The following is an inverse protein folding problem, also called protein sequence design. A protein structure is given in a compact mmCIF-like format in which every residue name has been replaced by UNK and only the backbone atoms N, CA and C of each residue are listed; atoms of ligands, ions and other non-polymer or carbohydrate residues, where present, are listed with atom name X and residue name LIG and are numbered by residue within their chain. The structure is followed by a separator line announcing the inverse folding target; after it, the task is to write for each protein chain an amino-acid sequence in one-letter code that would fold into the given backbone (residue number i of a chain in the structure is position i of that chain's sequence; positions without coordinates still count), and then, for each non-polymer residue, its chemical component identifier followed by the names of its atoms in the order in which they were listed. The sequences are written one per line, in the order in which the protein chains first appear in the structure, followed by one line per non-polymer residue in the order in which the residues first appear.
data_IF_838617812955
#
_entry.id   IF_838617812955
#
_cell.length_a   1.000
_cell.length_b   1.000
_cell.length_c   1.000
_cell.angle_alpha   90.00
_cell.angle_beta   90.00
_cell.angle_gamma   90.00
#
_symmetry.space_group_name_H-M   'P 1'
#
loop_
_entity.id
_entity.type
_entity.pdbx_description
1 polymer ?
#
# COMPACT_ATOMS: atom_id res chain seq x y z
N UNK A 1 2.46 6.21 -5.77
CA UNK A 1 2.33 7.02 -6.79
C UNK A 1 0.58 6.42 -7.51
N UNK A 2 -0.26 7.12 -7.96
CA UNK A 2 -1.60 6.83 -8.11
C UNK A 2 -1.09 6.30 -9.24
N UNK A 3 -2.33 5.07 -9.71
CA UNK A 3 -2.61 4.72 -10.81
C UNK A 3 -3.98 5.58 -11.77
N UNK A 4 -3.10 6.56 -12.32
CA UNK A 4 -4.39 7.31 -12.91
C UNK A 4 -4.80 6.68 -14.30
N UNK A 5 -4.77 5.64 -14.93
CA UNK A 5 -5.58 5.20 -15.83
C UNK A 5 -6.52 4.27 -15.21
N UNK A 6 -5.73 3.53 -14.00
CA UNK A 6 -7.28 2.85 -13.43
C UNK A 6 -8.23 3.99 -12.77
N UNK A 7 -8.06 4.62 -11.96
CA UNK A 7 -8.62 6.08 -11.87
C UNK A 7 -9.67 6.34 -13.27
N UNK A 8 -9.29 6.72 -14.47
CA UNK A 8 -9.55 6.98 -15.63
C UNK A 8 -10.70 6.12 -15.71
N UNK A 9 -10.52 4.85 -15.74
CA UNK A 9 -11.17 3.52 -16.25
C UNK A 9 -12.46 2.93 -15.16
N UNK A 10 -12.39 3.49 -13.84
CA UNK A 10 -12.84 3.11 -12.58
C UNK A 10 -14.14 4.15 -12.43
N UNK A 11 -14.13 5.61 -13.37
CA UNK A 11 -14.91 6.45 -12.82
C UNK A 11 -15.14 6.73 -14.36
N UNK A 12 -15.62 5.99 -15.30
CA UNK A 12 -16.03 6.23 -16.66
C UNK A 12 -16.93 6.88 -16.74
N UNK A 13 -18.07 6.48 -16.14
CA UNK A 13 -19.44 7.70 -16.18
C UNK A 13 -19.36 8.73 -15.03
N UNK A 14 -18.24 9.92 -14.59
CA UNK A 14 -18.66 10.69 -14.32
C UNK A 14 -17.05 11.78 -15.38
N UNK A 15 -16.84 11.48 -16.54
CA UNK A 15 -16.28 11.60 -17.20
C UNK A 15 -17.23 12.46 -17.79
N UNK A 16 -16.38 13.83 -18.38
CA UNK A 16 -17.15 14.63 -18.59
C UNK A 16 -16.58 15.23 -19.96
N UNK A 17 -17.26 15.29 -21.37
CA UNK A 17 -16.77 16.06 -22.78
C UNK A 17 -16.05 17.32 -22.68
N UNK A 18 -15.72 17.52 -22.95
CA UNK A 18 -14.41 18.75 -23.08
C UNK A 18 -14.26 19.74 -24.90
N UNK A 19 -15.24 20.25 -25.01
CA UNK A 19 -15.00 21.10 -26.21
C UNK A 19 -13.84 22.16 -26.16
N UNK A 20 -12.82 21.63 -27.11
CA UNK A 20 -11.80 22.76 -27.33
C UNK A 20 -11.36 22.12 -28.80
N UNK A 21 -11.04 23.64 -29.32
CA UNK A 21 -10.26 23.19 -30.92
C UNK A 21 -8.91 22.55 -31.47
N UNK A 22 -8.36 22.11 -30.03
CA UNK A 22 -7.08 21.50 -30.19
C UNK A 22 -7.47 19.85 -29.48
N UNK A 23 -7.32 19.12 -30.31
CA UNK A 23 -7.46 17.54 -29.85
C UNK A 23 -6.46 16.66 -29.46
N UNK A 24 -5.61 17.36 -28.36
CA UNK A 24 -4.58 17.00 -27.99
C UNK A 24 -4.59 16.86 -25.92
N UNK A 25 -4.27 15.83 -25.63
CA UNK A 25 -5.06 16.30 -24.33
C UNK A 25 -3.51 16.81 -23.43
N UNK A 26 -2.38 16.59 -23.80
CA UNK A 26 -1.44 17.29 -23.14
C UNK A 26 -0.95 19.01 -23.76
N UNK A 27 -1.75 19.51 -24.27
CA UNK A 27 -2.13 20.82 -24.44
C UNK A 27 -2.91 21.70 -23.94
N UNK A 28 -3.47 21.29 -22.56
CA UNK A 28 -4.86 21.98 -21.85
C UNK A 28 -4.10 22.50 -20.79
N UNK A 29 -3.18 23.03 -20.65
CA UNK A 29 -2.26 23.68 -19.46
C UNK A 29 -3.20 24.90 -19.29
N UNK A 30 -3.52 25.98 -20.32
CA UNK A 30 -3.70 27.38 -20.30
C UNK A 30 -5.41 27.05 -19.97
N UNK A 31 -6.58 26.48 -20.86
CA UNK A 31 -7.80 26.35 -20.41
C UNK A 31 -8.18 25.71 -19.51
N UNK A 32 -7.41 24.25 -18.86
CA UNK A 32 -8.05 24.58 -17.16
C UNK A 32 -6.95 25.32 -16.37
N UNK A 33 -6.19 25.99 -16.58
CA UNK A 33 -5.66 27.06 -15.17
C UNK A 33 -4.84 25.77 -14.77
N UNK A 34 -4.39 24.95 -14.92
CA UNK A 34 -3.44 23.53 -14.22
C UNK A 34 -2.49 22.98 -14.94
N UNK A 35 -1.45 22.90 -13.88
CA UNK A 35 0.15 22.27 -14.30
C UNK A 35 0.12 20.89 -14.94
N UNK A 36 0.43 20.90 -16.04
CA UNK A 36 0.90 19.20 -16.88
C UNK A 36 1.52 18.45 -15.72
N UNK A 37 1.03 17.21 -14.90
CA UNK A 37 2.01 16.90 -13.94
C UNK A 37 2.71 15.69 -14.98
N UNK A 38 2.14 14.50 -15.60
CA UNK A 38 2.19 13.53 -16.41
C UNK A 38 1.26 13.49 -17.94
N UNK A 39 2.23 13.76 -18.89
CA UNK A 39 1.53 13.58 -20.27
C UNK A 39 1.36 12.35 -20.83
N UNK A 40 0.02 12.45 -21.31
CA UNK A 40 -0.36 11.11 -22.34
C UNK A 40 0.42 10.75 -23.31
N UNK A 41 1.04 9.22 -23.22
CA UNK A 41 1.85 9.09 -24.18
C UNK A 41 1.41 8.04 -25.08
N UNK A 42 0.71 7.82 -25.00
CA UNK A 42 -0.49 6.97 -26.06
C UNK A 42 -1.77 7.84 -25.92
N UNK A 43 -2.61 7.53 -27.03
CA UNK A 43 -4.05 7.78 -27.27
C UNK A 43 -4.79 6.98 -26.47
N UNK A 44 -4.37 6.06 -25.39
CA UNK A 44 -5.25 5.32 -24.76
C UNK A 44 -5.00 6.10 -23.22
N UNK A 45 -4.05 6.37 -22.60
CA UNK A 45 -3.43 7.27 -21.87
C UNK A 45 -4.28 8.22 -21.52
N UNK A 46 -3.95 8.33 -20.11
CA UNK A 46 -4.33 9.97 -19.69
C UNK A 46 -3.25 11.11 -19.40
N UNK A 47 -3.51 12.00 -20.05
CA UNK A 47 -2.98 13.37 -19.52
C UNK A 47 -3.05 13.54 -17.79
N UNK A 48 -2.06 14.17 -17.06
CA UNK A 48 -2.91 14.38 -15.67
C UNK A 48 -2.32 15.97 -15.42
N UNK A 49 -2.93 16.95 -15.19
CA UNK A 49 -3.20 18.12 -15.14
C UNK A 49 -3.37 18.64 -13.08
N UNK A 50 -3.16 19.33 -12.94
CA UNK A 50 -2.72 19.48 -10.95
C UNK A 50 -3.26 20.81 -10.92
N UNK A 51 -3.54 21.24 -10.36
CA UNK A 51 -4.33 22.45 -9.53
C UNK A 51 -4.14 22.07 -7.54
N UNK A 52 -4.22 23.38 -7.12
CA UNK A 52 -3.83 23.13 -5.39
C UNK A 52 -4.52 22.09 -5.27
N UNK A 53 -6.06 21.46 -5.32
CA UNK A 53 -7.37 21.30 -4.95
C UNK A 53 -7.52 20.08 -5.68
N UNK A 54 -7.43 19.99 -7.06
CA UNK A 54 -7.65 18.29 -7.41
C UNK A 54 -6.70 18.02 -8.89
N UNK A 55 -6.99 16.95 -9.24
CA UNK A 55 -6.21 16.14 -10.16
C UNK A 55 -7.03 16.74 -11.31
N UNK A 56 -7.20 16.62 -12.52
CA UNK A 56 -7.78 16.87 -13.58
C UNK A 56 -6.94 15.89 -15.04
N UNK A 57 -7.36 14.52 -15.35
CA UNK A 57 -7.30 13.65 -16.31
C UNK A 57 -8.15 13.74 -17.33
N UNK A 58 -6.89 14.10 -18.45
CA UNK A 58 -7.56 13.99 -19.40
C UNK A 58 -7.43 12.81 -20.75
N UNK A 59 -8.43 12.32 -21.06
CA UNK A 59 -8.25 11.18 -21.73
C UNK A 59 -8.83 11.46 -23.51
N UNK A 60 -8.62 10.76 -24.27
CA UNK A 60 -8.94 11.06 -25.72
C UNK A 60 -10.04 9.36 -26.55
N UNK A 61 -10.46 8.58 -25.53
CA UNK A 61 -10.82 8.00 -26.36
C UNK A 61 -12.42 8.41 -26.52
N UNK A 62 -12.75 8.23 -27.31
CA UNK A 62 -13.96 9.28 -27.91
C UNK A 62 -14.10 10.18 -27.61
N UNK A 63 -13.36 10.63 -27.87
CA UNK A 63 -12.95 12.45 -28.00
C UNK A 63 -12.59 13.31 -26.54
N UNK A 64 -12.46 14.66 -26.16
CA UNK A 64 -11.46 14.90 -25.12
C UNK A 64 -12.81 15.07 -24.50
N UNK A 65 -12.26 14.11 -23.25
CA UNK A 65 -13.17 14.20 -22.23
C UNK A 65 -12.21 14.41 -20.74
N UNK A 66 -12.49 14.86 -19.58
CA UNK A 66 -11.89 15.11 -18.31
C UNK A 66 -12.89 14.47 -17.63
N UNK A 67 -11.90 13.98 -16.10
CA UNK A 67 -12.24 13.79 -14.83
C UNK A 67 -11.14 14.54 -13.66
N UNK A 68 -12.33 14.75 -13.05
CA UNK A 68 -11.95 15.82 -11.51
C UNK A 68 -11.79 15.16 -11.10
N UNK A 69 -10.58 14.72 -9.85
CA UNK A 69 -10.19 14.13 -8.88
C UNK A 69 -9.80 14.95 -7.75
N UNK A 70 -10.91 15.33 -6.83
CA UNK A 70 -10.15 16.30 -5.38
C UNK A 70 -9.23 15.52 -5.10
N UNK A 71 -8.02 16.21 -4.59
CA UNK A 71 -6.76 15.44 -3.80
C UNK A 71 -7.57 15.05 -2.39
N UNK A 72 -8.20 15.47 -1.58
CA UNK A 72 -9.16 14.94 -0.21
C UNK A 72 -9.52 14.26 -0.51
N UNK A 73 -10.46 13.74 -1.81
CA UNK A 73 -10.78 12.31 -1.69
C UNK A 73 -9.33 10.85 -2.38
N UNK A 74 -8.52 11.36 -2.00
CA UNK A 74 -7.73 10.56 -2.33
C UNK A 74 -6.91 9.81 -1.38
N UNK A 75 -7.65 9.32 -0.28
CA UNK A 75 -7.27 8.95 1.26
C UNK A 75 -6.67 7.25 0.97
N UNK A 76 -6.22 6.31 1.79
CA UNK A 76 -6.01 5.06 2.01
C UNK A 76 -6.72 5.15 3.70
N UNK A 77 -7.13 3.77 3.87
CA UNK A 77 -7.49 3.37 5.15
C UNK A 77 -7.15 2.22 5.52
N UNK A 78 -6.14 2.16 6.50
CA UNK A 78 -5.68 0.67 6.29
C UNK A 78 -5.74 0.47 8.30
N UNK A 79 -6.10 -0.92 8.50
CA UNK A 79 -6.37 -1.51 9.81
C UNK A 79 -5.38 -2.30 10.18
N UNK A 80 -5.20 -2.47 11.21
CA UNK A 80 -3.94 -2.93 12.58
C UNK A 80 -4.85 -3.12 13.46
N UNK A 81 -4.43 -5.13 13.92
CA UNK A 81 -4.02 -5.26 15.26
C UNK A 81 -3.14 -5.09 15.96
N UNK A 82 -2.39 -4.38 17.22
CA UNK A 82 -1.20 -4.34 17.90
C UNK A 82 -1.55 -5.35 18.91
N UNK A 83 -0.65 -5.73 19.21
CA UNK A 83 -0.52 -7.49 20.35
C UNK A 83 0.82 -6.97 21.14
N UNK A 84 1.87 -6.40 20.98
CA UNK A 84 2.97 -6.14 21.30
C UNK A 84 3.47 -4.78 21.64
N UNK A 85 4.21 -4.51 22.69
CA UNK A 85 4.62 -3.09 22.93
C UNK A 85 5.52 -2.69 22.06
N UNK A 86 4.87 -1.43 21.51
CA UNK A 86 5.70 -0.83 20.66
C UNK A 86 5.98 0.49 21.52
N UNK A 87 6.29 0.73 22.98
CA UNK A 87 6.79 1.75 23.94
C UNK A 87 6.05 2.86 23.67
N UNK A 88 4.42 2.23 23.65
CA UNK A 88 3.48 3.81 23.87
C UNK A 88 2.66 3.24 25.21
N UNK A 89 2.89 4.54 25.74
CA UNK A 89 1.75 4.21 27.70
C UNK A 89 0.58 3.60 27.18
N UNK A 90 -0.10 4.05 25.95
CA UNK A 90 -1.33 4.25 26.29
C UNK A 90 -1.96 4.00 24.78
N UNK A 91 -3.25 3.41 24.26
CA UNK A 91 -3.54 2.60 24.42
C UNK A 91 -3.23 1.17 25.44
N UNK A 92 -3.60 0.24 26.18
CA UNK A 92 -3.19 -0.87 26.71
C UNK A 92 -3.16 -2.05 25.96
N UNK A 93 -3.17 -3.21 25.32
CA UNK A 93 -3.06 -4.15 24.56
C UNK A 93 -4.11 -5.25 25.35
N UNK A 94 -4.43 -5.84 23.97
CA UNK A 94 -4.17 -5.30 22.78
C UNK A 94 -4.87 -4.28 22.19
N UNK A 95 -4.51 -3.51 21.10
CA UNK A 95 -5.64 -2.44 20.77
C UNK A 95 -5.53 -2.06 18.85
N UNK A 96 -6.96 -1.50 18.39
CA UNK A 96 -6.82 -1.33 17.10
C UNK A 96 -6.06 -0.33 16.85
N UNK A 97 -5.45 -0.07 15.52
CA UNK A 97 -5.29 0.93 14.95
C UNK A 97 -6.19 1.14 13.75
N UNK A 98 -6.19 1.98 13.22
CA UNK A 98 -6.91 2.61 12.15
C UNK A 98 -6.14 4.04 11.38
N UNK A 99 -5.14 3.66 10.03
CA UNK A 99 -4.50 4.40 9.77
C UNK A 99 -5.00 5.00 8.74
N UNK A 100 -5.14 6.57 8.84
CA UNK A 100 -5.72 6.80 7.36
C UNK A 100 -4.54 7.78 6.59
N UNK A 101 -4.41 7.17 5.51
CA UNK A 101 -3.12 8.73 5.00
C UNK A 101 -3.85 9.40 3.08
N UNK A 102 -3.59 10.35 3.08
CA UNK A 102 -3.72 11.04 2.23
C UNK A 102 -2.36 10.89 1.42
N UNK A 103 -1.78 10.74 0.29
CA UNK A 103 -0.70 11.05 -0.26
C UNK A 103 -0.65 12.29 -1.56
N UNK A 104 -2.09 12.90 -1.84
CA UNK A 104 -1.89 13.87 -2.80
C UNK A 104 -1.77 14.94 -1.83
N UNK A 105 -2.55 15.48 -0.19
CA UNK A 105 -2.27 16.08 0.91
C UNK A 105 -1.26 16.13 1.38
N UNK A 106 -0.37 14.79 1.92
CA UNK A 106 0.56 14.28 2.90
C UNK A 106 0.12 14.48 4.00
N UNK A 107 -1.19 14.37 4.20
CA UNK A 107 -2.18 14.48 5.31
C UNK A 107 -2.20 12.64 5.87
N UNK A 108 -1.36 12.65 6.82
CA UNK A 108 -2.05 11.38 7.80
C UNK A 108 -2.14 11.12 9.38
N UNK A 109 -3.16 10.36 9.62
CA UNK A 109 -3.72 10.34 11.34
C UNK A 109 -4.31 8.90 11.09
N UNK A 110 -4.25 8.98 12.83
CA UNK A 110 -3.69 7.23 13.55
C UNK A 110 -4.66 7.50 14.26
N UNK A 111 -6.06 6.67 14.48
CA UNK A 111 -7.03 6.36 15.62
C UNK A 111 -6.60 5.47 16.47
N UNK A 112 -6.42 5.58 17.49
CA UNK A 112 -6.41 3.75 18.37
C UNK A 112 -7.41 3.64 19.23
N UNK A 113 -7.88 2.37 19.27
CA UNK A 113 -9.20 1.72 20.22
C UNK A 113 -8.65 0.32 21.05
N UNK A 114 -8.68 0.63 22.17
CA UNK A 114 -7.66 -0.32 23.17
C UNK A 114 -9.15 -1.45 22.89
N UNK A 115 -8.38 -2.97 22.89
CA UNK A 115 -9.66 -3.81 22.78
C UNK A 115 -9.81 -4.62 23.92
N UNK A 116 -10.52 -5.03 24.56
CA UNK A 116 -11.15 -5.90 25.67
C UNK A 116 -12.16 -6.90 25.35
N UNK A 117 -12.78 -8.30 25.80
CA UNK A 117 -13.19 -9.11 26.33
C UNK A 117 -13.65 -9.07 27.15
N UNK A 118 -15.52 -9.06 27.52
CA UNK A 118 -16.27 -8.98 28.88
C UNK A 118 -16.36 -10.46 28.72
N UNK A 119 -17.30 -10.82 30.16
CA UNK A 119 -17.50 -12.18 30.80
C UNK A 119 -18.59 -12.57 29.54
N UNK A 120 -19.31 -12.36 28.82
CA UNK A 120 -19.89 -12.90 27.63
C UNK A 120 -19.15 -12.91 26.51
N UNK A 121 -17.72 -13.10 26.59
CA UNK A 121 -17.04 -13.51 24.93
C UNK A 121 -17.29 -12.21 23.91
N UNK A 122 -18.05 -11.20 24.58
CA UNK A 122 -17.81 -10.38 23.64
C UNK A 122 -16.44 -9.19 23.60
N UNK A 123 -16.68 -8.74 22.37
CA UNK A 123 -15.48 -8.20 21.82
C UNK A 123 -15.85 -6.87 21.78
N UNK A 124 -15.04 -5.71 22.62
CA UNK A 124 -15.06 -3.94 22.80
C UNK A 124 -13.83 -3.74 22.44
N UNK A 125 -14.11 -2.56 21.41
CA UNK A 125 -12.81 -1.52 20.49
C UNK A 125 -13.41 0.16 21.32
N UNK A 126 -12.49 0.03 22.19
CA UNK A 126 -12.78 1.49 23.00
C UNK A 126 -14.06 1.34 23.65
N UNK A 127 -14.97 2.03 23.03
CA UNK A 127 -16.64 2.26 24.27
C UNK A 127 -17.74 1.21 23.17
N UNK A 128 -17.32 0.90 22.22
CA UNK A 128 -18.16 0.15 21.29
C UNK A 128 -17.96 -1.31 20.95
N UNK A 129 -18.84 -2.28 20.81
CA UNK A 129 -18.67 -3.82 21.01
C UNK A 129 -18.60 -3.98 19.57
N UNK A 130 -18.11 -4.45 19.00
CA UNK A 130 -18.31 -5.30 17.05
C UNK A 130 -19.23 -5.72 16.97
N UNK A 131 -20.53 -6.10 17.96
CA UNK A 131 -21.65 -6.60 17.33
C UNK A 131 -22.75 -5.80 16.97
N UNK A 132 -22.60 -4.87 17.85
CA UNK A 132 -23.84 -3.91 17.80
C UNK A 132 -23.40 -2.78 16.09
N UNK A 133 -23.01 -3.10 15.65
CA UNK A 133 -22.65 -2.44 14.11
C UNK A 133 -23.21 -0.78 14.62
N UNK A 134 -22.12 -0.38 15.73
CA UNK A 134 -22.13 1.22 15.79
C UNK A 134 -21.11 1.66 15.78
N UNK A 135 -20.52 2.74 15.21
CA UNK A 135 -19.08 3.03 15.15
C UNK A 135 -18.89 4.48 16.25
N UNK A 136 -17.58 3.89 17.06
CA UNK A 136 -17.26 4.99 17.71
C UNK A 136 -16.70 5.84 17.39
N UNK A 137 -16.84 7.11 18.54
CA UNK A 137 -16.35 8.45 17.58
C UNK A 137 -14.97 8.37 17.38
N UNK A 138 -14.65 8.35 15.98
CA UNK A 138 -13.52 8.13 15.34
C UNK A 138 -12.65 9.80 14.80
N UNK A 139 -12.31 10.59 16.18
CA UNK A 139 -11.96 11.99 15.98
C UNK A 139 -10.34 12.16 14.61
N UNK A 140 -10.82 11.89 13.64
CA UNK A 140 -9.27 12.26 12.70
C UNK A 140 -8.42 14.06 12.78
N UNK A 141 -8.61 14.38 13.59
CA UNK A 141 -8.51 15.99 13.79
C UNK A 141 -7.43 16.72 13.01
N UNK A 142 -6.58 15.97 12.51
CA UNK A 142 -5.39 16.45 11.49
C UNK A 142 -5.60 16.33 10.64
N UNK A 143 -6.73 15.59 9.63
CA UNK A 143 -7.42 15.75 8.08
C UNK A 143 -8.25 16.36 7.84
N UNK A 144 -7.67 17.49 6.89
CA UNK A 144 -9.30 18.53 6.56
C UNK A 144 -10.22 17.92 5.75
N UNK A 145 -10.27 16.80 5.41
CA UNK A 145 -11.64 16.03 4.64
C UNK A 145 -12.47 14.50 5.24
N UNK A 146 -12.19 15.04 6.82
CA UNK A 146 -13.25 14.25 7.52
C UNK A 146 -14.80 14.60 7.38
N UNK A 147 -15.45 15.70 7.01
CA UNK A 147 -16.65 16.08 6.59
C UNK A 147 -16.93 15.52 5.62
N UNK A 148 -15.91 14.97 4.67
CA UNK A 148 -16.62 14.24 3.49
C UNK A 148 -17.47 13.41 2.88
N UNK A 149 -18.22 12.76 2.75
CA UNK A 149 -19.28 11.76 3.04
C UNK A 149 -18.59 10.44 2.67
N UNK A 150 -17.79 10.31 1.65
CA UNK A 150 -17.09 8.96 0.87
C UNK A 150 -15.71 8.55 2.17
N UNK A 151 -15.20 9.71 3.14
CA UNK A 151 -14.69 9.06 3.55
C UNK A 151 -15.39 8.42 4.62
N UNK A 152 -16.45 8.42 4.97
CA UNK A 152 -17.28 8.78 6.49
C UNK A 152 -17.72 6.79 6.23
N UNK A 153 -18.30 6.63 4.54
CA UNK A 153 -18.47 5.49 4.26
C UNK A 153 -17.59 4.36 4.21
N UNK A 154 -16.32 5.26 4.07
CA UNK A 154 -15.17 4.23 3.82
C UNK A 154 -14.76 3.49 5.66
N UNK A 155 -14.57 4.46 5.70
CA UNK A 155 -14.46 4.58 7.70
C UNK A 155 -15.62 3.37 8.34
N UNK A 156 -17.00 3.64 7.64
CA UNK A 156 -17.93 2.71 8.17
C UNK A 156 -17.87 1.43 8.04
N UNK A 157 -17.34 1.37 6.27
CA UNK A 157 -16.96 -0.21 6.28
C UNK A 157 -15.69 -0.87 6.74
N UNK A 158 -14.78 0.18 6.58
CA UNK A 158 -13.68 -0.63 7.53
C UNK A 158 -13.84 -1.40 9.25
N UNK A 159 -14.94 -0.65 9.18
CA UNK A 159 -15.46 -1.03 10.93
C UNK A 159 -16.41 -1.71 10.59
N UNK A 160 -17.44 -2.37 9.92
CA UNK A 160 -18.50 -3.57 9.76
C UNK A 160 -17.57 -4.38 9.15
N UNK A 161 -16.75 -4.43 8.40
CA UNK A 161 -16.73 -5.22 7.20
C UNK A 161 -14.82 -5.94 7.64
N UNK A 162 -14.46 -4.81 7.62
CA UNK A 162 -12.96 -5.55 8.27
C UNK A 162 -12.77 -5.76 8.95
N UNK A 163 -13.19 -4.33 10.41
CA UNK A 163 -12.60 -5.40 11.49
C UNK A 163 -13.05 -6.46 12.47
N UNK A 164 -14.29 -6.88 11.78
CA UNK A 164 -14.86 -7.95 12.33
C UNK A 164 -14.42 -9.46 11.60
N UNK A 165 -13.35 -9.36 10.41
CA UNK A 165 -12.10 -10.45 10.12
C UNK A 165 -11.43 -10.35 11.21
N UNK A 166 -10.81 -9.86 12.17
CA UNK A 166 -10.22 -9.36 13.41
C UNK A 166 -10.28 -10.39 14.16
N UNK A 167 -11.80 -10.81 14.56
CA UNK A 167 -12.54 -11.43 15.56
C UNK A 167 -11.39 -12.54 15.89
N UNK A 168 -10.99 -13.46 15.13
CA UNK A 168 -10.66 -14.85 15.28
C UNK A 168 -9.02 -14.54 16.03
N UNK A 169 -8.59 -13.94 15.50
CA UNK A 169 -6.88 -13.11 15.99
C UNK A 169 -7.23 -12.70 17.53
N UNK A 170 -8.49 -11.82 17.60
CA UNK A 170 -8.42 -11.09 18.89
C UNK A 170 -8.76 -12.31 20.40
N UNK A 171 -9.66 -12.96 19.53
CA UNK A 171 -9.71 -14.19 20.39
C UNK A 171 -8.80 -14.98 20.86
N UNK A 172 -8.01 -15.36 20.37
CA UNK A 172 -6.73 -16.32 20.13
C UNK A 172 -5.76 -15.56 21.22
N UNK A 173 -5.31 -14.24 20.84
CA UNK A 173 -4.71 -13.38 22.09
C UNK A 173 -5.42 -13.35 23.53
N UNK A 174 -6.32 -12.99 23.39
CA UNK A 174 -7.50 -13.37 25.19
C UNK A 174 -7.46 -14.20 25.37
N UNK A 175 -7.75 -15.96 24.79
CA UNK A 175 -7.65 -17.20 24.92
C UNK A 175 -6.09 -17.95 25.53
N UNK A 176 -5.26 -17.33 25.15
CA UNK A 176 -3.47 -17.59 25.07
C UNK A 176 -3.39 -16.78 26.92
N UNK A 177 -3.90 -15.37 27.28
CA UNK A 177 -3.39 -15.18 27.97
C UNK A 177 -4.70 -15.70 29.50
N UNK A 178 -5.91 -15.81 29.13
CA UNK A 178 -6.54 -16.42 29.90
C UNK A 178 -6.01 -18.07 30.57
N UNK A 179 -5.44 -19.18 29.60
CA UNK A 179 -4.35 -19.91 29.68
C UNK A 179 -3.09 -19.88 30.73
N UNK A 180 -3.27 -18.66 30.49
CA UNK A 180 -1.78 -17.61 31.11
C UNK A 180 -1.90 -17.54 32.38
N UNK A 181 -2.14 -18.24 33.88
CA UNK A 181 -1.79 -18.06 34.68
C UNK A 181 -0.50 -18.41 35.48
N UNK A 182 0.39 -18.96 34.16
CA UNK A 182 2.10 -18.72 34.08
C UNK A 182 1.83 -19.27 32.65
N UNK A 183 1.81 -18.00 31.49
CA UNK A 183 2.25 -18.15 30.07
C UNK A 183 3.14 -17.56 30.58
N UNK A 184 4.32 -18.44 29.78
CA UNK A 184 5.18 -17.12 29.55
C UNK A 184 5.49 -16.71 28.16
N UNK A 185 5.77 -15.30 28.14
CA UNK A 185 5.39 -14.75 27.07
C UNK A 185 5.40 -15.53 25.66
N UNK A 186 4.52 -15.21 24.89
CA UNK A 186 4.67 -15.91 23.42
C UNK A 186 5.67 -15.50 23.04
N UNK A 187 7.20 -17.30 22.97
CA UNK A 187 8.57 -16.85 22.85
C UNK A 187 8.19 -16.59 21.55
N UNK A 188 8.77 -15.33 20.71
CA UNK A 188 9.65 -15.02 19.70
C UNK A 188 11.00 -15.37 19.33
N UNK A 189 11.62 -16.10 20.53
CA UNK A 189 12.79 -16.96 21.32
C UNK A 189 12.25 -18.54 21.30
N UNK A 190 11.22 -18.95 21.01
CA UNK A 190 11.40 -20.39 20.61
C UNK A 190 11.70 -20.69 19.45
N UNK A 191 12.73 -21.63 19.35
CA UNK A 191 13.54 -22.25 17.80
C UNK A 191 12.97 -22.55 17.00
N UNK A 192 11.59 -23.49 18.14
CA UNK A 192 10.27 -24.54 17.38
C UNK A 192 9.68 -23.75 16.52
N UNK A 193 9.23 -22.71 16.93
CA UNK A 193 8.11 -21.41 16.38
C UNK A 193 8.79 -20.72 15.65
N UNK A 194 10.10 -20.69 15.07
CA UNK A 194 10.90 -19.38 14.89
C UNK A 194 10.88 -19.92 13.48
N UNK A 195 11.59 -21.14 13.55
CA UNK A 195 12.09 -22.51 12.57
C UNK A 195 9.83 -22.33 11.71
N UNK A 196 9.20 -23.27 12.07
CA UNK A 196 8.27 -22.94 11.62
C UNK A 196 7.77 -21.63 11.11
N UNK A 197 7.99 -20.48 11.36
CA UNK A 197 7.57 -19.08 10.55
C UNK A 197 8.85 -18.93 9.26
N UNK A 198 10.08 -19.06 9.84
CA UNK A 198 10.89 -19.52 8.38
C UNK A 198 10.20 -20.26 7.67
N UNK A 199 10.13 -21.42 8.08
CA UNK A 199 9.35 -22.60 6.65
C UNK A 199 8.47 -22.08 6.07
N UNK A 200 7.23 -21.57 6.88
CA UNK A 200 5.97 -21.11 6.17
C UNK A 200 6.76 -19.43 5.16
N UNK A 201 7.92 -18.57 5.86
CA UNK A 201 8.39 -17.94 4.73
C UNK A 201 8.97 -18.52 3.76
N UNK A 202 9.60 -19.64 3.75
CA UNK A 202 11.00 -19.82 2.68
C UNK A 202 9.64 -20.56 1.47
N UNK A 203 8.64 -21.36 1.94
CA UNK A 203 8.02 -21.82 1.36
C UNK A 203 7.17 -20.82 0.31
N UNK A 204 6.68 -19.63 0.95
CA UNK A 204 6.24 -18.49 0.18
C UNK A 204 6.76 -17.92 -0.78
N UNK A 205 8.42 -17.48 0.10
CA UNK A 205 9.55 -17.08 -1.48
C UNK A 205 9.56 -18.39 -2.59
N UNK A 206 9.58 -19.41 -1.98
CA UNK A 206 10.02 -20.53 -3.56
C UNK A 206 8.79 -20.16 -4.17
N UNK A 207 7.54 -20.40 -4.02
CA UNK A 207 6.28 -20.43 -4.89
C UNK A 207 6.09 -19.18 -5.73
N UNK A 208 6.52 -17.86 -4.94
CA UNK A 208 6.28 -16.74 -5.86
C UNK A 208 7.58 -16.12 -6.70
N UNK A 209 8.83 -16.94 -6.04
CA UNK A 209 9.97 -16.97 -7.38
C UNK A 209 10.02 -18.42 -8.33
N UNK A 210 9.10 -19.16 -8.46
CA UNK A 210 8.55 -19.90 -9.42
C UNK A 210 7.46 -19.52 -10.49
N UNK A 211 6.47 -17.94 -9.97
CA UNK A 211 5.59 -16.82 -10.82
C UNK A 211 6.89 -16.20 -11.27
N UNK A 212 7.69 -15.71 -10.38
CA UNK A 212 8.42 -14.44 -11.15
C UNK A 212 9.29 -15.06 -12.31
N UNK A 213 10.05 -16.17 -11.60
CA UNK A 213 10.40 -16.89 -13.04
C UNK A 213 10.21 -16.75 -14.76
N UNK A 214 8.36 -16.79 -14.41
CA UNK A 214 8.02 -16.99 -15.76
C UNK A 214 7.50 -15.70 -16.34
N UNK A 215 7.57 -14.69 -14.99
CA UNK A 215 6.94 -13.32 -15.86
C UNK A 215 8.22 -12.58 -16.76
N UNK A 216 9.39 -12.70 -15.93
CA UNK A 216 10.66 -11.72 -15.89
C UNK A 216 11.57 -12.60 -16.50
N UNK A 217 12.11 -11.96 -17.71
CA UNK A 217 13.24 -12.74 -18.48
C UNK A 217 14.83 -12.05 -17.83
N UNK A 218 15.81 -13.10 -18.61
CA UNK A 218 17.01 -13.26 -17.40
C UNK A 218 17.71 -11.64 -17.46
N UNK A 219 17.47 -10.91 -18.95
CA UNK A 219 17.84 -9.53 -18.95
C UNK A 219 17.65 -8.64 -17.62
N UNK A 220 16.24 -8.64 -17.57
CA UNK A 220 14.98 -8.13 -16.70
C UNK A 220 15.63 -8.47 -15.11
N UNK A 221 15.79 -9.28 -14.91
CA UNK A 221 16.37 -10.22 -13.47
C UNK A 221 17.57 -9.91 -13.22
N UNK A 222 18.66 -9.19 -14.25
CA UNK A 222 19.88 -8.74 -14.00
C UNK A 222 20.01 -7.67 -13.81
N UNK A 223 19.28 -7.10 -14.52
CA UNK A 223 19.03 -5.13 -14.29
C UNK A 223 18.20 -5.09 -12.70
N UNK A 224 17.58 -5.63 -12.01
CA UNK A 224 16.91 -5.60 -11.08
C UNK A 224 17.94 -5.95 -10.08
N UNK A 225 19.25 -7.45 -10.08
CA UNK A 225 19.80 -7.22 -9.40
C UNK A 225 21.02 -6.76 -9.18
N UNK A 226 21.23 -6.01 -9.68
CA UNK A 226 22.18 -4.45 -10.50
C UNK A 226 21.85 -3.68 -9.45
N UNK A 227 20.05 -2.75 -9.40
CA UNK A 227 19.84 -1.83 -8.85
C UNK A 227 20.03 -2.48 -7.06
N UNK A 228 19.80 -3.42 -6.68
CA UNK A 228 19.35 -4.48 -5.41
C UNK A 228 20.64 -4.49 -5.17
N UNK A 229 21.62 -4.76 -5.46
CA UNK A 229 23.31 -4.42 -4.56
C UNK A 229 23.38 -3.49 -4.06
N UNK A 230 22.71 -2.24 -3.87
CA UNK A 230 23.27 -0.94 -3.86
C UNK A 230 22.26 -0.50 -2.43
N UNK A 231 20.64 -1.51 -2.69
CA UNK A 231 19.72 -1.33 -1.68
C UNK A 231 19.95 -1.81 -0.68
N UNK A 232 19.97 -1.44 0.71
CA UNK A 232 19.31 -2.09 2.21
C UNK A 232 18.09 -2.20 2.43
N UNK A 233 17.76 -3.24 2.92
CA UNK A 233 16.56 -3.52 3.36
C UNK A 233 16.51 -4.10 4.80
N UNK A 234 16.67 -2.34 5.52
CA UNK A 234 16.64 -3.20 6.79
C UNK A 234 15.39 -3.55 7.60
N UNK A 235 14.18 -3.31 7.22
CA UNK A 235 12.58 -3.81 7.95
C UNK A 235 12.11 -4.47 6.45
N UNK A 236 11.22 -5.09 6.99
CA UNK A 236 10.35 -6.03 5.96
C UNK A 236 9.13 -4.44 5.03
N UNK A 237 8.87 -3.47 6.19
CA UNK A 237 8.01 -2.74 5.05
C UNK A 237 8.87 -2.11 4.24
N UNK A 238 10.15 -2.22 4.37
CA UNK A 238 11.32 -1.41 3.37
C UNK A 238 11.10 -2.30 1.65
N UNK A 239 10.76 -3.41 1.81
CA UNK A 239 10.29 -4.71 1.02
C UNK A 239 9.79 -4.06 -0.46
N UNK A 240 8.60 -2.83 0.17
CA UNK A 240 7.86 -2.14 -1.25
C UNK A 240 8.25 -1.23 -1.63
N UNK A 241 7.80 -1.29 -3.17
CA UNK A 241 8.31 -0.08 -3.31
C UNK A 241 9.88 -0.29 -4.61
N UNK A 242 9.82 -1.90 -4.73
CA UNK A 242 11.57 -1.77 -5.42
C UNK A 242 11.05 -0.92 -6.94
N UNK A 243 10.83 -1.59 -7.22
CA UNK A 243 9.96 -0.04 -8.40
C UNK A 243 10.79 0.89 -8.54
N UNK A 244 10.88 1.81 -7.49
CA UNK A 244 11.25 2.87 -7.11
C UNK A 244 12.53 3.52 -7.39
N UNK A 245 13.34 2.42 -6.83
CA UNK A 245 14.69 2.59 -6.87
C UNK A 245 15.52 1.64 -8.24
N UNK A 246 14.54 1.01 -9.25
CA UNK A 246 14.67 0.96 -10.85
C UNK A 246 14.75 1.72 -11.63
N UNK A 247 13.29 2.04 -11.18
CA UNK A 247 13.27 3.75 -12.39
C UNK A 247 14.11 4.72 -11.96
N UNK A 248 14.71 5.40 -10.80
CA UNK A 248 15.72 5.46 -10.50
C UNK A 248 16.90 5.54 -10.93
N UNK A 249 17.74 4.42 -11.19
CA UNK A 249 18.75 3.94 -11.60
C UNK A 249 18.28 3.65 -13.14
N UNK A 250 17.35 3.83 -13.78
CA UNK A 250 17.10 3.35 -15.26
C UNK A 250 17.14 5.05 -15.69
N UNK A 251 16.62 6.01 -14.96
CA UNK A 251 16.85 7.60 -15.44
C UNK A 251 18.27 7.80 -15.46
N UNK A 252 18.60 7.56 -14.16
CA UNK A 252 20.30 8.08 -13.67
C UNK A 252 21.08 7.26 -15.03
N UNK A 253 21.45 5.90 -14.76
CA UNK A 253 22.18 5.12 -15.53
C UNK A 253 21.99 4.62 -16.84
N UNK A 254 20.64 4.75 -17.28
CA UNK A 254 20.10 4.57 -18.66
C UNK A 254 20.01 2.75 -18.48
N UNK A 255 20.29 2.18 -17.44
CA UNK A 255 20.51 0.71 -17.45
C UNK A 255 19.32 0.11 -18.23
N UNK A 256 18.37 0.41 -18.44
CA UNK A 256 17.50 -0.11 -19.84
C UNK A 256 18.27 -0.44 -20.94
N UNK A 257 19.04 0.49 -21.33
CA UNK A 257 19.64 0.53 -22.38
C UNK A 257 20.98 -0.54 -22.72
N UNK A 258 21.76 -0.44 -21.23
CA UNK A 258 22.88 -1.26 -20.97
C UNK A 258 22.34 -2.55 -20.91
N UNK A 259 21.12 -3.17 -20.56
CA UNK A 259 20.49 -4.49 -20.59
C UNK A 259 19.84 -4.83 -21.27
N UNK A 260 19.49 -3.83 -22.65
CA UNK A 260 18.63 -4.23 -23.62
C UNK A 260 17.31 -4.72 -23.07
N UNK A 261 16.68 -4.06 -22.30
CA UNK A 261 15.49 -4.20 -21.88
C UNK A 261 14.98 -3.00 -22.07
N UNK A 262 12.67 -4.15 -22.56
CA UNK A 262 11.87 -2.59 -22.30
C UNK A 262 11.39 -2.24 -21.05
N UNK A 263 12.15 -0.89 -20.65
CA UNK A 263 12.40 -0.68 -19.43
C UNK A 263 10.69 0.05 -19.05
N UNK A 264 9.77 0.42 -20.02
CA UNK A 264 8.17 0.55 -19.84
C UNK A 264 7.59 -0.33 -19.10
N UNK A 265 7.53 -1.80 -19.92
CA UNK A 265 7.49 -2.82 -19.91
C UNK A 265 7.87 -3.43 -18.37
N UNK A 266 9.01 -3.08 -18.30
CA UNK A 266 9.74 -4.01 -16.91
C UNK A 266 9.14 -2.92 -15.53
N UNK A 267 8.65 -1.45 -15.69
CA UNK A 267 8.36 -0.91 -14.13
C UNK A 267 7.14 -1.55 -14.95
N UNK A 268 5.76 -1.74 -15.35
CA UNK A 268 5.13 -1.94 -15.09
C UNK A 268 4.60 -3.18 -14.45
N UNK A 269 5.37 -3.76 -15.06
CA UNK A 269 5.30 -5.66 -14.64
C UNK A 269 5.61 -5.36 -12.87
N UNK A 270 6.50 -4.52 -12.75
CA UNK A 270 7.14 -4.03 -11.20
C UNK A 270 6.23 -3.51 -10.12
N UNK A 271 5.12 -2.43 -10.70
CA UNK A 271 4.50 -2.10 -10.27
C UNK A 271 3.59 -3.20 -10.00
N UNK A 272 2.76 -4.06 -10.84
CA UNK A 272 2.01 -4.97 -10.22
C UNK A 272 2.55 -6.10 -9.62
N UNK A 273 3.27 -5.70 -9.13
CA UNK A 273 3.69 -6.89 -7.84
C UNK A 273 3.03 -6.53 -6.70
N UNK A 274 2.64 -7.76 -6.34
CA UNK A 274 1.91 -7.66 -4.70
C UNK A 274 3.52 -7.99 -4.00
N UNK A 275 3.07 -7.59 -2.80
CA UNK A 275 4.33 -7.50 -1.80
C UNK A 275 5.11 -8.88 -1.38
N UNK A 276 4.16 -9.72 -1.78
CA UNK A 276 4.96 -11.23 -0.99
C UNK A 276 5.66 -11.32 -2.72
N UNK A 277 5.37 -10.80 -3.09
CA UNK A 277 6.12 -11.40 -4.52
C UNK A 277 7.37 -9.98 -4.73
N UNK A 278 7.23 -8.68 -4.40
CA UNK A 278 8.37 -7.83 -4.21
C UNK A 278 9.48 -8.66 -3.16
N UNK A 279 8.97 -9.23 -2.29
CA UNK A 279 10.07 -9.69 -1.03
C UNK A 279 10.61 -11.05 -1.65
N UNK A 280 9.87 -12.10 -2.41
CA UNK A 280 10.20 -13.04 -3.13
C UNK A 280 11.51 -12.28 -4.08
N UNK A 281 11.32 -11.54 -5.06
CA UNK A 281 12.11 -10.85 -5.64
C UNK A 281 13.37 -10.48 -5.06
N UNK A 282 13.20 -9.45 -4.03
CA UNK A 282 14.06 -9.00 -2.92
C UNK A 282 15.29 -10.57 -2.76
N UNK A 283 14.22 -11.36 -2.26
CA UNK A 283 14.96 -12.84 -1.63
C UNK A 283 15.73 -13.18 -2.71
N UNK A 284 15.44 -13.52 -3.86
CA UNK A 284 16.14 -14.00 -4.93
C UNK A 284 17.09 -13.45 -5.54
N UNK A 285 17.52 -12.40 -5.64
CA UNK A 285 18.35 -10.77 -6.64
C UNK A 285 19.40 -10.02 -5.46
N UNK A 286 18.77 -10.24 -3.97
CA UNK A 286 19.54 -9.41 -2.91
C UNK A 286 21.06 -10.19 -2.95
N UNK A 287 22.06 -9.67 -3.01
CA UNK A 287 23.45 -10.45 -2.50
C UNK A 287 23.19 -10.82 -1.13
N UNK A 288 23.38 -12.07 -0.49
CA UNK A 288 23.64 -12.83 0.60
C UNK A 288 24.91 -11.72 1.04
N UNK A 289 24.78 -11.17 2.35
CA UNK A 289 26.51 -10.42 2.72
C UNK A 289 27.56 -11.48 2.96
N UNK A 290 28.20 -11.97 2.50
CA UNK A 290 29.34 -11.77 2.06
C UNK A 290 29.62 -12.92 3.47
N UNK A 291 30.15 -13.85 4.20
CA UNK A 291 29.83 -14.29 5.17
C UNK A 291 31.50 -13.79 5.80
N UNK A 292 32.18 -13.13 7.09
CA UNK A 292 33.20 -12.95 7.07
C UNK A 292 34.28 -14.38 7.44
N UNK A 293 34.49 -14.04 6.23
CA UNK A 293 35.68 -15.49 5.87
C UNK A 293 36.42 -14.94 7.07
N UNK A 294 36.36 -16.27 8.15
CA UNK A 294 37.22 -16.59 9.24
C UNK A 294 38.31 -16.44 8.91
N UNK A 295 39.25 -15.32 9.52
CA UNK A 295 41.25 -15.29 9.68
C UNK A 295 41.09 -16.25 10.61
#
# INVERSE_FOLDING_TARGET
MYDWDALWHEHEGYRTGFAVHHNDANLLADELSAKLMKPAQHPTDVAVYETPDKFILAGHDDGLQLLEVFKHGMFDITLRLVTEDEGLDEPALPYVEIHVDNLATEEQSVWRGAVSRDEEGRIWVGNRTLEEQVMPAMPFDELSFTDNAHFRDELHRVWQEDLPQLKPLIDAWFDHTDLSGTAEPHHYGDEARVQQICDRYAEIVRREQAVLSRQFSDAELQLIAHVLKNVRFEEAASCRGVWLAVETCMIDEELDQHFKVDGEALLLKMKNLSYSQEVALIEALSPLPASPTAA
#
